data_IF_995154883736
#
_entry.id   IF_995154883736
#
_cell.length_a   1.000
_cell.length_b   1.000
_cell.length_c   1.000
_cell.angle_alpha   90.00
_cell.angle_beta   90.00
_cell.angle_gamma   90.00
#
_symmetry.space_group_name_H-M   'P 1'
#
loop_
_entity.id
_entity.type
_entity.pdbx_description
1 polymer ?
#
# COMPACT_ATOMS: atom_id res chain seq x y z
N UNK A 1 -31.09 -39.98 -28.43
CA UNK A 1 -30.34 -38.35 -28.80
C UNK A 1 -30.65 -38.03 -27.37
N UNK A 2 -32.04 -37.78 -27.12
CA UNK A 2 -32.78 -36.69 -26.11
C UNK A 2 -31.93 -36.79 -24.55
N UNK A 3 -31.46 -38.27 -24.20
CA UNK A 3 -31.23 -38.40 -23.45
C UNK A 3 -29.54 -37.75 -22.53
N UNK A 4 -28.88 -37.39 -23.70
CA UNK A 4 -27.20 -36.60 -24.33
C UNK A 4 -27.77 -35.24 -23.50
N UNK A 5 -28.86 -34.50 -24.71
CA UNK A 5 -28.92 -32.85 -24.39
C UNK A 5 -29.54 -32.48 -23.27
N UNK A 6 -29.94 -33.43 -22.45
CA UNK A 6 -30.60 -32.94 -20.96
C UNK A 6 -29.13 -33.15 -19.96
N UNK A 7 -28.53 -34.04 -20.15
CA UNK A 7 -27.62 -34.31 -19.14
C UNK A 7 -26.77 -32.95 -19.52
N UNK A 8 -26.46 -32.90 -20.43
CA UNK A 8 -25.49 -31.20 -21.18
C UNK A 8 -26.33 -29.87 -20.34
N UNK A 9 -27.40 -29.75 -20.82
CA UNK A 9 -28.23 -28.80 -19.92
C UNK A 9 -27.96 -28.76 -18.27
N UNK A 10 -28.46 -29.73 -17.95
CA UNK A 10 -28.17 -29.63 -16.61
C UNK A 10 -26.52 -29.33 -16.05
N UNK A 11 -25.38 -29.57 -16.96
CA UNK A 11 -24.25 -29.55 -16.28
C UNK A 11 -23.74 -27.94 -16.46
N UNK A 12 -24.40 -27.38 -17.34
CA UNK A 12 -24.52 -26.05 -17.75
C UNK A 12 -25.41 -25.09 -16.98
N UNK A 13 -26.10 -25.76 -16.71
CA UNK A 13 -27.06 -24.89 -15.05
C UNK A 13 -26.19 -25.32 -14.11
N UNK A 14 -26.18 -26.28 -13.65
CA UNK A 14 -24.96 -26.24 -12.41
C UNK A 14 -23.86 -25.74 -12.44
N UNK A 15 -23.25 -25.45 -13.72
CA UNK A 15 -21.90 -24.65 -13.73
C UNK A 15 -22.34 -22.87 -13.32
N UNK A 16 -23.47 -23.09 -14.18
CA UNK A 16 -24.00 -21.86 -13.74
C UNK A 16 -24.64 -21.11 -12.09
N UNK A 17 -25.35 -21.88 -11.70
CA UNK A 17 -25.78 -21.87 -10.39
C UNK A 17 -24.87 -21.67 -9.41
N UNK A 18 -23.59 -22.88 -9.70
CA UNK A 18 -22.29 -22.50 -9.02
C UNK A 18 -20.97 -21.25 -9.15
N UNK A 19 -21.25 -20.53 -10.12
CA UNK A 19 -20.68 -19.65 -10.55
C UNK A 19 -21.39 -18.26 -10.28
N UNK A 20 -22.89 -18.49 -9.99
CA UNK A 20 -23.48 -17.44 -9.29
C UNK A 20 -23.38 -16.75 -8.21
N UNK A 21 -23.34 -18.35 -7.27
CA UNK A 21 -22.80 -18.51 -6.11
C UNK A 21 -21.84 -17.70 -5.41
N UNK A 22 -20.78 -18.20 -6.32
CA UNK A 22 -19.26 -17.95 -5.89
C UNK A 22 -19.22 -16.57 -5.88
N UNK A 23 -19.83 -16.00 -7.22
CA UNK A 23 -19.98 -13.93 -7.48
C UNK A 23 -20.46 -13.71 -6.37
N UNK A 24 -21.52 -14.28 -6.02
CA UNK A 24 -22.43 -13.69 -4.51
C UNK A 24 -21.49 -14.04 -3.22
N UNK A 25 -20.89 -15.03 -2.97
CA UNK A 25 -20.23 -14.98 -1.69
C UNK A 25 -18.91 -13.98 -2.07
N UNK A 26 -18.35 -14.14 -2.72
CA UNK A 26 -17.21 -12.70 -3.17
C UNK A 26 -17.73 -11.33 -3.22
N UNK A 27 -19.20 -11.09 -3.39
CA UNK A 27 -19.43 -10.16 -3.10
C UNK A 27 -19.30 -9.34 -1.58
N UNK A 28 -20.49 -10.91 -1.15
CA UNK A 28 -20.60 -10.76 0.41
C UNK A 28 -19.14 -10.03 1.16
N UNK A 29 -18.23 -11.30 1.10
CA UNK A 29 -16.72 -11.16 1.51
C UNK A 29 -16.05 -9.95 1.41
N UNK A 30 -16.20 -9.45 -0.07
CA UNK A 30 -15.81 -7.69 -0.57
C UNK A 30 -16.78 -6.77 0.54
N UNK A 31 -17.70 -7.54 0.94
CA UNK A 31 -18.77 -6.13 1.76
C UNK A 31 -18.51 -6.18 3.23
N UNK A 32 -17.85 -7.35 3.74
CA UNK A 32 -17.38 -7.11 5.35
C UNK A 32 -15.85 -6.93 5.20
N UNK A 33 -15.11 -6.96 4.21
CA UNK A 33 -13.55 -6.52 4.05
C UNK A 33 -13.92 -5.04 4.02
N UNK A 34 -15.00 -4.05 3.53
CA UNK A 34 -14.87 -3.01 3.67
C UNK A 34 -15.71 -2.44 4.78
N UNK A 35 -16.70 -3.19 5.87
CA UNK A 35 -16.71 -2.90 6.97
C UNK A 35 -15.73 -2.91 8.29
N UNK A 36 -15.20 -4.00 7.97
CA UNK A 36 -13.50 -4.03 8.49
C UNK A 36 -12.96 -3.38 8.15
N UNK A 37 -12.41 -2.71 7.21
CA UNK A 37 -11.63 -1.76 6.83
C UNK A 37 -11.95 -0.50 7.70
N UNK A 38 -13.30 -0.04 7.73
CA UNK A 38 -14.09 1.08 8.07
C UNK A 38 -13.70 1.26 9.80
N UNK A 39 -14.03 0.08 10.45
CA UNK A 39 -13.71 0.22 11.94
C UNK A 39 -12.31 0.41 12.47
N UNK A 40 -11.43 -0.60 11.77
CA UNK A 40 -10.00 -0.91 11.50
C UNK A 40 -9.37 0.39 11.50
N UNK A 41 -9.41 0.83 10.28
CA UNK A 41 -9.08 2.45 10.37
C UNK A 41 -9.69 3.62 11.40
N UNK A 42 -10.64 3.78 11.69
CA UNK A 42 -11.30 4.52 12.45
C UNK A 42 -11.05 4.00 13.94
N UNK A 43 -10.20 3.28 14.42
CA UNK A 43 -10.01 2.63 15.86
C UNK A 43 -8.21 2.64 15.92
N UNK A 44 -7.54 2.88 14.57
CA UNK A 44 -6.60 2.72 14.95
C UNK A 44 -5.88 3.96 14.37
N UNK A 45 -6.28 4.74 13.34
CA UNK A 45 -5.38 6.13 12.27
C UNK A 45 -6.64 6.72 12.23
N UNK A 46 -6.19 8.04 12.43
CA UNK A 46 -6.71 8.85 11.71
C UNK A 46 -6.62 9.42 10.22
N UNK A 47 -7.47 8.48 9.41
CA UNK A 47 -7.64 8.94 8.00
C UNK A 47 -8.58 9.85 7.48
N UNK A 48 -7.73 10.74 6.84
CA UNK A 48 -8.73 12.00 6.11
C UNK A 48 -9.95 11.79 5.29
N UNK A 49 -10.76 11.88 5.46
CA UNK A 49 -11.99 11.93 4.95
C UNK A 49 -11.61 11.73 3.20
N UNK A 50 -12.31 11.02 1.99
CA UNK A 50 -11.87 10.97 0.64
C UNK A 50 -10.91 9.76 0.89
N UNK A 51 -9.98 9.22 1.67
CA UNK A 51 -8.84 8.39 1.44
C UNK A 51 -9.62 7.21 1.11
N UNK A 52 -8.90 6.63 0.45
CA UNK A 52 -9.23 4.79 0.19
C UNK A 52 -7.88 3.92 1.00
N UNK A 53 -8.35 3.03 1.83
CA UNK A 53 -7.70 2.32 2.70
C UNK A 53 -8.13 0.92 2.27
N UNK A 54 -7.29 -0.25 2.04
CA UNK A 54 -7.87 -1.51 1.97
C UNK A 54 -7.57 -2.44 3.16
N UNK A 55 -8.49 -3.14 3.29
CA UNK A 55 -8.53 -3.70 4.40
C UNK A 55 -7.37 -4.91 5.07
N UNK A 56 -6.23 -5.22 4.54
CA UNK A 56 -5.47 -5.54 4.52
C UNK A 56 -4.35 -4.97 4.74
N UNK A 57 -4.67 -3.30 4.83
CA UNK A 57 -3.02 -2.82 4.96
C UNK A 57 -3.04 -2.81 6.56
N UNK A 58 -1.93 -3.40 7.00
CA UNK A 58 -0.74 -3.22 8.42
C UNK A 58 -0.44 -2.32 8.79
N UNK A 59 -0.58 -1.78 9.69
CA UNK A 59 0.12 -0.72 10.51
C UNK A 59 0.35 -1.15 12.05
N UNK A 60 1.47 -0.48 11.90
CA UNK A 60 2.51 -0.99 13.18
C UNK A 60 2.66 0.27 14.02
N UNK A 61 2.47 0.54 15.44
CA UNK A 61 2.79 1.86 15.75
C UNK A 61 1.68 2.90 15.23
N UNK A 62 0.26 2.75 14.95
CA UNK A 62 -0.37 3.29 14.46
C UNK A 62 -0.61 4.91 15.13
N UNK A 63 -0.41 5.11 16.08
CA UNK A 63 0.21 6.78 16.91
C UNK A 63 0.65 7.49 16.88
N UNK A 64 2.19 6.56 15.89
CA UNK A 64 2.98 7.54 15.09
C UNK A 64 2.56 7.55 13.37
N UNK A 65 1.77 7.33 12.93
CA UNK A 65 1.58 7.37 11.93
C UNK A 65 0.45 8.94 11.58
N UNK A 66 0.58 10.02 10.83
CA UNK A 66 0.27 10.82 10.41
C UNK A 66 -0.46 11.19 8.85
N UNK A 67 -1.26 11.76 8.54
CA UNK A 67 -1.81 12.32 7.45
C UNK A 67 -2.23 13.36 7.74
N UNK A 68 -1.95 14.22 6.17
CA UNK A 68 -2.10 16.03 6.33
C UNK A 68 -3.45 16.04 5.43
N UNK A 69 -3.52 14.97 4.29
CA UNK A 69 -4.55 14.71 3.57
C UNK A 69 -4.91 13.22 2.85
N UNK A 70 -5.95 13.67 1.85
CA UNK A 70 -6.02 12.24 1.11
C UNK A 70 -4.94 11.30 0.88
N UNK A 71 -5.01 9.69 1.01
CA UNK A 71 -4.33 8.81 0.95
C UNK A 71 -5.08 7.83 0.17
N UNK A 72 -4.16 6.64 -0.81
CA UNK A 72 -4.44 5.64 -1.23
C UNK A 72 -3.50 4.71 -1.03
N UNK A 73 -4.23 3.80 0.02
CA UNK A 73 -3.60 2.82 0.27
C UNK A 73 -4.02 1.30 -0.25
N UNK A 74 -3.22 0.75 -0.83
CA UNK A 74 -3.58 -0.42 -1.48
C UNK A 74 -3.26 -1.35 -0.83
N UNK A 75 -3.83 -2.92 -1.35
CA UNK A 75 -3.78 -4.37 -0.94
C UNK A 75 -2.49 -4.87 -0.29
N UNK A 76 -2.23 -4.89 0.65
CA UNK A 76 -0.72 -5.80 1.26
C UNK A 76 -0.05 -4.49 1.86
N UNK A 77 0.11 -3.54 1.52
CA UNK A 77 0.82 -2.25 2.19
C UNK A 77 1.49 -2.41 3.82
N UNK A 78 2.25 -2.31 3.95
CA UNK A 78 2.50 -2.63 5.20
C UNK A 78 2.86 -1.19 5.52
N UNK A 79 3.33 -0.40 6.88
CA UNK A 79 3.55 0.52 7.29
C UNK A 79 3.98 0.85 8.83
N UNK A 80 5.37 0.69 9.09
CA UNK A 80 6.11 0.18 10.23
C UNK A 80 6.41 1.60 10.42
N UNK A 81 6.06 2.05 12.03
CA UNK A 81 5.79 3.50 12.22
C UNK A 81 6.53 3.37 13.95
N UNK A 82 7.71 2.79 13.98
CA UNK A 82 8.36 3.01 15.25
C UNK A 82 8.81 3.91 15.50
N UNK A 83 9.37 5.11 14.35
CA UNK A 83 9.19 6.72 14.20
C UNK A 83 8.72 7.40 12.90
N UNK A 84 7.95 8.43 13.23
CA UNK A 84 6.77 9.05 12.58
C UNK A 84 7.02 8.71 11.32
N UNK A 85 6.06 8.50 10.80
CA UNK A 85 5.91 8.34 9.29
C UNK A 85 4.37 9.13 8.96
N UNK A 86 4.87 10.60 7.84
CA UNK A 86 4.12 11.63 7.82
C UNK A 86 4.06 11.40 6.19
N UNK A 87 2.64 11.58 5.98
CA UNK A 87 2.27 11.68 4.47
C UNK A 87 1.68 12.75 4.27
N UNK A 88 1.59 13.36 3.32
CA UNK A 88 1.20 14.65 2.18
C UNK A 88 -0.37 14.18 1.87
N UNK A 89 -1.44 15.36 0.97
CA UNK A 89 -1.97 15.11 0.11
C UNK A 89 -1.95 14.47 -0.97
N UNK A 90 -3.04 13.79 -0.94
CA UNK A 90 -3.23 12.76 -2.57
C UNK A 90 -1.75 11.70 -2.92
N UNK A 91 -1.31 10.78 -1.74
CA UNK A 91 -0.24 9.97 -1.54
C UNK A 91 -1.00 8.68 -1.62
N UNK A 92 -0.21 7.88 -2.97
CA UNK A 92 -0.61 7.04 -3.62
C UNK A 92 0.38 5.74 -2.99
N UNK A 93 0.21 4.48 -2.26
CA UNK A 93 0.72 3.08 -2.00
C UNK A 93 0.27 2.57 -2.71
N UNK A 94 0.68 2.01 -3.74
CA UNK A 94 0.47 0.62 -4.31
C UNK A 94 0.45 -0.76 -3.99
N UNK A 95 0.25 -1.66 -4.48
CA UNK A 95 0.00 -2.77 -4.21
C UNK A 95 1.73 -3.25 -3.10
N UNK A 96 1.31 -4.05 -2.05
CA UNK A 96 2.49 -4.35 -1.67
C UNK A 96 3.89 -3.54 -1.48
N UNK A 97 3.46 -2.16 -0.76
CA UNK A 97 4.62 -1.20 -0.51
C UNK A 97 5.10 -1.43 0.59
N UNK A 98 6.03 -1.08 1.08
CA UNK A 98 6.45 -1.25 2.88
C UNK A 98 7.48 -0.38 3.05
N UNK A 99 6.41 0.53 3.81
CA UNK A 99 7.62 1.43 4.97
C UNK A 99 8.15 1.14 6.50
N UNK A 100 9.21 1.26 6.37
CA UNK A 100 9.88 0.82 7.75
C UNK A 100 10.96 1.69 8.22
N UNK A 101 10.64 2.31 9.30
CA UNK A 101 11.52 3.25 9.97
C UNK A 101 11.99 3.09 10.84
N UNK A 102 11.73 1.28 11.41
CA UNK A 102 13.01 0.74 11.89
C UNK A 102 14.09 0.14 11.27
N UNK A 103 15.43 -0.14 12.01
CA UNK A 103 16.44 -0.68 11.43
C UNK A 103 16.91 -1.20 12.93
N UNK A 104 18.27 -2.06 12.83
CA UNK A 104 19.64 -2.28 13.63
C UNK A 104 20.63 -1.37 13.62
N UNK A 105 21.10 -0.80 14.50
CA UNK A 105 22.47 -0.35 15.05
C UNK A 105 23.38 -1.25 14.50
N UNK A 106 23.97 -1.58 13.52
CA UNK A 106 24.81 -2.88 13.33
C UNK A 106 26.44 -2.24 13.60
N UNK A 107 26.65 -0.96 14.01
CA UNK A 107 28.19 -0.93 14.89
C UNK A 107 28.06 -0.56 16.19
N UNK A 108 27.27 -1.09 16.62
CA UNK A 108 26.78 -1.10 18.35
C UNK A 108 27.42 -2.74 18.74
N UNK A 109 27.40 -3.16 20.01
CA UNK A 109 27.45 -4.58 20.62
C UNK A 109 26.21 -5.32 20.54
N UNK A 110 26.74 -6.68 20.29
CA UNK A 110 25.33 -7.43 20.46
C UNK A 110 24.36 -7.57 21.45
N UNK A 111 23.45 -7.89 21.66
CA UNK A 111 22.69 -7.71 20.47
C UNK A 111 22.50 -6.20 19.93
N UNK A 112 22.12 -6.37 18.57
CA UNK A 112 22.03 -4.96 18.31
C UNK A 112 20.69 -4.68 18.71
N UNK A 113 21.00 -2.78 19.24
CA UNK A 113 19.62 -1.83 19.71
C UNK A 113 19.02 -2.02 18.23
N UNK A 114 17.93 -1.64 18.31
CA UNK A 114 16.67 -1.35 17.43
C UNK A 114 16.95 0.71 17.74
N UNK A 115 17.01 0.88 16.28
CA UNK A 115 16.94 2.07 16.31
C UNK A 115 15.76 2.51 15.11
N UNK A 116 15.31 3.92 15.18
CA UNK A 116 14.53 4.41 14.28
C UNK A 116 14.57 5.79 13.72
N UNK A 117 14.22 5.80 11.84
CA UNK A 117 14.10 7.19 12.07
C UNK A 117 12.78 7.58 11.08
N UNK A 118 12.36 8.51 11.60
CA UNK A 118 11.42 9.33 10.42
C UNK A 118 11.21 8.79 9.00
N UNK A 119 9.92 8.66 8.18
CA UNK A 119 9.90 8.82 7.07
C UNK A 119 8.60 9.96 6.67
N UNK A 120 9.13 10.91 5.66
CA UNK A 120 8.11 11.96 5.28
C UNK A 120 8.02 11.55 3.61
N UNK A 121 6.73 11.57 3.57
CA UNK A 121 6.59 11.64 2.00
C UNK A 121 5.41 12.87 1.62
N UNK A 122 6.08 13.66 0.52
CA UNK A 122 5.14 14.46 0.13
C UNK A 122 3.86 14.66 -0.42
N UNK A 123 3.24 15.41 -0.61
CA UNK A 123 1.84 15.60 -1.61
C UNK A 123 2.38 15.35 -2.97
N UNK A 124 1.19 14.49 -3.49
CA UNK A 124 1.19 14.07 -5.28
C UNK A 124 2.84 13.13 -4.98
N UNK A 125 3.19 12.04 -4.21
CA UNK A 125 3.69 10.96 -4.59
C UNK A 125 2.90 9.83 -4.60
N UNK A 126 3.45 8.89 -5.56
CA UNK A 126 3.15 8.07 -6.30
C UNK A 126 4.18 6.62 -5.61
N UNK A 127 4.17 5.92 -4.57
CA UNK A 127 4.75 4.53 -4.93
C UNK A 127 4.53 3.60 -5.42
N UNK A 128 4.71 3.03 -6.22
CA UNK A 128 5.11 1.85 -7.14
C UNK A 128 4.98 0.75 -6.40
N UNK A 129 3.98 -0.21 -7.05
CA UNK A 129 4.38 -1.90 -6.32
C UNK A 129 5.29 -2.68 -5.48
N UNK A 130 5.23 -3.02 -4.60
CA UNK A 130 6.41 -3.56 -3.82
C UNK A 130 7.44 -2.88 -3.51
N UNK A 131 7.74 -1.75 -3.97
CA UNK A 131 8.72 -0.76 -3.23
C UNK A 131 9.02 -0.77 -1.62
N UNK A 132 9.86 -0.66 -1.13
CA UNK A 132 10.45 -0.21 -0.22
C UNK A 132 11.11 0.97 0.48
N UNK A 133 10.38 1.72 1.45
CA UNK A 133 11.07 2.82 1.92
C UNK A 133 11.55 2.62 3.32
N UNK A 134 12.93 2.81 3.41
CA UNK A 134 13.45 2.70 4.61
C UNK A 134 13.99 3.86 5.86
N UNK A 135 13.84 3.71 6.25
CA UNK A 135 13.73 4.84 7.68
C UNK A 135 15.00 6.00 7.18
N UNK A 136 14.43 7.19 7.26
CA UNK A 136 16.03 8.60 7.22
C UNK A 136 15.02 9.09 5.98
N UNK A 137 14.17 8.47 5.45
CA UNK A 137 14.54 9.17 3.67
C UNK A 137 13.18 10.54 3.61
N UNK A 138 13.46 11.20 2.88
CA UNK A 138 12.05 12.13 3.01
C UNK A 138 11.74 12.30 1.00
N UNK A 139 10.92 11.83 0.84
CA UNK A 139 9.92 11.63 -0.73
C UNK A 139 9.59 13.33 -1.04
N UNK A 140 10.45 14.19 -1.91
CA UNK A 140 9.61 15.53 -2.37
C UNK A 140 8.60 15.29 -3.27
N UNK A 141 7.64 16.63 -2.99
CA UNK A 141 6.20 16.46 -3.64
C UNK A 141 6.39 16.11 -5.15
N UNK A 142 5.33 15.50 -5.49
CA UNK A 142 5.33 14.94 -7.19
C UNK A 142 5.99 14.20 -7.78
N UNK A 143 6.51 13.31 -6.56
CA UNK A 143 7.80 12.06 -7.23
C UNK A 143 7.15 10.65 -7.18
N UNK A 144 7.40 10.17 -8.37
CA UNK A 144 7.30 8.61 -8.32
C UNK A 144 8.08 7.66 -7.98
N UNK A 145 7.80 6.93 -7.26
CA UNK A 145 8.77 5.90 -7.10
C UNK A 145 8.51 4.44 -8.37
N UNK A 146 9.35 3.94 -8.91
CA UNK A 146 9.15 2.71 -9.68
C UNK A 146 8.67 1.27 -8.57
N UNK A 147 8.04 0.68 -9.48
CA UNK A 147 8.12 -0.73 -8.90
C UNK A 147 9.14 -1.48 -8.32
N UNK A 148 8.90 -2.00 -7.31
CA UNK A 148 10.42 -3.14 -6.89
C UNK A 148 11.43 -2.24 -6.11
N UNK A 149 11.15 -0.63 -6.04
CA UNK A 149 12.95 -0.14 -5.74
C UNK A 149 12.86 0.12 -4.23
N UNK A 150 13.93 -0.60 -3.95
CA UNK A 150 14.69 0.47 -2.03
C UNK A 150 14.89 1.86 -2.19
N UNK A 151 14.15 2.45 -1.74
CA UNK A 151 14.76 3.82 -1.25
C UNK A 151 15.17 4.06 -0.48
N UNK A 152 16.26 4.22 -0.13
CA UNK A 152 17.67 4.63 1.18
C UNK A 152 18.14 5.91 1.28
N UNK A 153 18.18 6.58 0.46
CA UNK A 153 18.25 8.02 0.65
C UNK A 153 16.91 8.86 -0.07
N UNK A 154 16.66 10.46 0.26
CA UNK A 154 15.97 10.96 0.18
C UNK A 154 15.88 11.85 -1.31
N UNK A 155 14.71 11.41 -1.66
CA UNK A 155 14.19 11.94 -3.03
C UNK A 155 13.94 13.57 -3.20
N UNK A 156 14.26 14.14 -4.15
CA UNK A 156 14.01 15.24 -4.83
C UNK A 156 12.42 15.55 -4.85
N UNK A 157 11.91 16.38 -4.95
CA UNK A 157 10.76 17.15 -5.45
C UNK A 157 10.65 16.73 -7.31
N UNK A 158 9.33 16.56 -7.27
CA UNK A 158 9.36 16.70 -9.29
C UNK A 158 10.44 15.33 -10.17
N UNK A 159 10.40 13.77 -8.60
CA UNK A 159 11.65 13.14 -9.26
C UNK A 159 11.09 11.82 -10.00
N UNK A 160 11.14 11.18 -10.46
CA UNK A 160 10.59 9.62 -11.06
C UNK A 160 12.44 8.76 -10.58
N UNK A 161 11.91 8.12 -9.71
CA UNK A 161 13.32 6.94 -9.42
C UNK A 161 12.63 5.67 -9.99
N UNK A 162 13.69 4.67 -10.64
CA UNK A 162 12.93 3.55 -11.03
C UNK A 162 14.48 2.67 -11.27
N UNK A 163 14.26 1.04 -11.27
CA UNK A 163 14.84 0.27 -11.77
C UNK A 163 15.81 -0.10 -10.39
N UNK A 164 16.77 -1.50 -10.51
CA UNK A 164 17.73 -1.83 -9.57
C UNK A 164 18.89 -1.09 -9.90
N UNK A 165 19.18 -0.61 -8.83
CA UNK A 165 20.52 0.80 -8.92
C UNK A 165 19.98 2.81 -8.47
N UNK A 166 18.74 2.22 -8.34
CA UNK A 166 18.34 3.51 -7.91
C UNK A 166 18.30 4.68 -8.87
N UNK A 167 18.01 4.44 -9.99
CA UNK A 167 18.22 5.11 -11.29
C UNK A 167 16.93 6.52 -10.79
N UNK A 168 17.63 7.62 -11.33
CA UNK A 168 16.26 9.26 -11.51
C UNK A 168 16.17 9.16 -12.97
N UNK A 169 14.89 9.61 -13.23
CA UNK A 169 14.85 10.10 -14.89
C UNK A 169 14.00 11.02 -14.17
N UNK A 170 14.62 12.33 -15.44
CA UNK A 170 13.88 13.76 -14.95
C UNK A 170 12.30 13.44 -15.93
N UNK A 171 12.07 13.88 -14.82
CA UNK A 171 10.41 14.38 -15.45
C UNK A 171 10.12 15.25 -16.62
N UNK A 172 9.56 14.86 -17.52
CA UNK A 172 9.45 15.84 -18.96
C UNK A 172 8.26 16.55 -18.13
N UNK A 173 7.98 18.26 -18.44
CA UNK A 173 7.41 18.75 -17.90
C UNK A 173 6.10 18.57 -18.96
N UNK A 174 4.88 18.73 -18.25
CA UNK A 174 3.76 18.39 -19.14
C UNK A 174 3.42 19.86 -19.78
N UNK A 175 3.35 19.86 -21.25
CA UNK A 175 3.29 21.52 -22.02
C UNK A 175 1.50 21.30 -22.08
#
# INVERSE_FOLDING_TARGET
>A
MKNKFKSVAESFFRIFIVRYFFRMLIKLGSGCGRVWTFAKVRALVDIPKGSNCHWSVVFKYPENIHFSGRVMLSPGCVIGAMSPVSFGNEVRLSQGVHLETASLDVNGDLPYKHIAKPITIGDGVWIGAHSIILGGVSIGKNSVIGAGVVVSKSIPENSIVVGPGFRFIERKEKY
#
